data_IF_624615168073
#
_entry.id   IF_624615168073
#
_cell.length_a   1.000
_cell.length_b   1.000
_cell.length_c   1.000
_cell.angle_alpha   90.00
_cell.angle_beta   90.00
_cell.angle_gamma   90.00
#
_symmetry.space_group_name_H-M   'P 1'
#
loop_
_entity.id
_entity.type
_entity.pdbx_description
1 polymer ?
#
# COMPACT_ATOMS: atom_id res chain seq x y z
N UNK A 1 -13.69 1.42 0.67
CA UNK A 1 -12.54 2.25 0.48
C UNK A 1 -12.39 2.35 -1.15
N UNK A 2 -12.43 3.85 -2.06
CA UNK A 2 -12.95 4.10 -3.26
C UNK A 2 -11.19 4.73 -3.59
N UNK A 3 -10.90 4.13 -4.97
CA UNK A 3 -9.48 5.12 -5.78
C UNK A 3 -9.82 6.29 -5.90
N UNK A 4 -8.83 6.50 -6.50
CA UNK A 4 -9.24 8.00 -7.04
C UNK A 4 -9.81 8.29 -8.32
N UNK A 5 -10.29 7.49 -8.80
CA UNK A 5 -11.40 7.35 -10.14
C UNK A 5 -12.84 6.73 -9.42
N UNK A 6 -12.85 6.58 -8.04
CA UNK A 6 -14.00 6.49 -7.60
C UNK A 6 -14.55 4.96 -7.36
N UNK A 7 -13.73 4.03 -8.05
CA UNK A 7 -13.65 2.48 -7.66
C UNK A 7 -13.86 2.22 -6.76
N UNK A 8 -14.85 1.01 -6.14
CA UNK A 8 -14.94 0.65 -5.20
C UNK A 8 -13.81 -0.64 -4.80
N UNK A 9 -12.48 -0.43 -4.05
CA UNK A 9 -11.99 -1.57 -3.42
C UNK A 9 -12.35 -2.15 -2.51
N UNK A 10 -12.81 -3.43 -2.52
CA UNK A 10 -12.93 -4.92 -1.56
C UNK A 10 -11.93 -4.81 -1.03
N UNK A 11 -12.41 -4.43 0.58
CA UNK A 11 -11.42 -4.68 1.50
C UNK A 11 -11.93 -5.79 2.51
N UNK A 12 -11.43 -7.34 2.76
CA UNK A 12 -11.98 -8.19 3.54
C UNK A 12 -11.40 -8.04 5.28
N UNK A 13 -10.44 -7.32 5.14
CA UNK A 13 -9.24 -6.94 6.72
C UNK A 13 -9.71 -5.48 7.24
N UNK A 14 -10.11 -6.07 8.78
CA UNK A 14 -9.78 -4.93 9.47
C UNK A 14 -8.96 -3.39 9.10
N UNK A 15 -7.65 -3.86 9.22
CA UNK A 15 -6.75 -3.12 8.93
C UNK A 15 -5.96 -3.74 8.10
N UNK A 16 -5.79 -2.59 6.89
CA UNK A 16 -4.94 -2.67 5.83
C UNK A 16 -3.93 -2.01 5.75
N UNK A 17 -2.54 -2.46 4.78
CA UNK A 17 -1.47 -1.64 4.57
C UNK A 17 -1.80 -1.08 3.20
N UNK A 18 -1.21 0.04 2.94
CA UNK A 18 -1.22 0.36 1.46
C UNK A 18 -0.14 0.58 1.18
N UNK A 19 0.30 0.42 0.15
CA UNK A 19 1.95 0.67 -0.45
C UNK A 19 1.94 1.54 -0.89
N UNK A 20 3.16 1.93 -0.10
CA UNK A 20 3.94 3.28 -0.71
C UNK A 20 5.55 3.31 -1.30
N UNK A 21 6.12 2.50 -1.34
CA UNK A 21 7.06 2.30 -2.10
C UNK A 21 7.04 1.90 -3.12
N UNK A 22 6.28 2.02 -3.60
CA UNK A 22 5.54 1.72 -5.23
C UNK A 22 6.13 0.64 -6.68
N UNK A 23 6.82 -0.72 -5.19
CA UNK A 23 7.39 -1.99 -5.43
C UNK A 23 6.50 -3.49 -5.48
N UNK A 24 5.15 -3.02 -4.87
CA UNK A 24 4.79 -4.04 -4.44
C UNK A 24 3.87 -4.72 -5.69
N UNK A 25 3.85 -5.99 -5.47
CA UNK A 25 3.22 -6.71 -6.81
C UNK A 25 1.17 -6.94 -6.61
N UNK A 26 1.21 -6.34 -5.22
CA UNK A 26 -0.31 -6.44 -4.70
C UNK A 26 -0.90 -5.25 -4.50
N UNK A 27 -0.89 -4.20 -5.93
CA UNK A 27 -1.14 -2.58 -5.34
C UNK A 27 -2.70 -2.94 -5.39
N UNK A 28 -3.17 -1.83 -4.89
CA UNK A 28 -2.55 -1.07 -3.51
C UNK A 28 -2.21 -1.24 -2.71
N UNK A 29 -2.17 -2.25 -2.56
CA UNK A 29 -2.03 -2.93 -0.51
C UNK A 29 -0.13 -3.27 -0.72
N UNK A 30 0.00 -3.22 0.27
CA UNK A 30 1.89 -3.44 0.86
C UNK A 30 1.72 -4.98 0.75
N UNK A 31 2.52 -5.71 0.14
CA UNK A 31 2.92 -7.46 0.18
C UNK A 31 4.01 -7.57 0.96
N UNK A 32 4.43 -6.33 1.76
CA UNK A 32 6.19 -6.39 2.39
C UNK A 32 7.43 -6.39 1.65
N UNK A 33 7.13 -6.28 -0.19
CA UNK A 33 8.45 -5.98 -0.47
C UNK A 33 9.58 -5.08 -0.53
N UNK A 34 8.22 -3.69 0.79
CA UNK A 34 9.72 -2.53 0.44
C UNK A 34 10.39 -2.79 1.74
N UNK A 35 10.37 -3.88 2.46
CA UNK A 35 11.80 -4.54 3.11
C UNK A 35 12.67 -4.78 2.51
N UNK A 36 12.44 -6.27 1.24
CA UNK A 36 13.58 -6.47 0.10
C UNK A 36 14.09 -5.45 -0.41
N UNK A 37 13.07 -4.56 -0.69
CA UNK A 37 13.94 -3.15 -1.38
C UNK A 37 14.25 -2.11 -0.61
N UNK A 38 14.53 -2.40 0.80
CA UNK A 38 15.24 -1.72 1.65
C UNK A 38 14.68 0.12 1.86
N UNK A 39 13.19 0.17 0.67
CA UNK A 39 12.35 1.22 1.02
C UNK A 39 12.60 2.18 2.38
N UNK A 40 13.14 3.00 2.61
CA UNK A 40 13.03 4.14 3.92
C UNK A 40 12.06 5.88 3.74
N UNK A 41 11.07 5.00 3.76
CA UNK A 41 10.11 7.00 3.94
C UNK A 41 10.79 7.61 5.29
N UNK A 42 10.87 9.22 4.83
CA UNK A 42 10.75 9.98 6.43
C UNK A 42 9.71 9.73 6.20
N UNK A 43 9.23 9.68 8.05
CA UNK A 43 7.70 9.82 8.42
C UNK A 43 8.24 11.14 8.72
N UNK A 44 7.55 12.08 8.07
CA UNK A 44 7.48 13.75 8.24
C UNK A 44 7.30 13.70 9.90
N UNK A 45 7.92 15.01 10.34
CA UNK A 45 7.76 15.49 11.28
C UNK A 45 6.77 16.81 11.14
#
# INVERSE_FOLDING_TARGET
MTDQDGREISVHQRTVALCRCGRSARKPFCDGTHKATRFRATSGA
#
